data_IF_199091195666
#
_entry.id   IF_199091195666
#
_cell.length_a   1.000
_cell.length_b   1.000
_cell.length_c   1.000
_cell.angle_alpha   90.00
_cell.angle_beta   90.00
_cell.angle_gamma   90.00
#
_symmetry.space_group_name_H-M   'P 1'
#
loop_
_entity.id
_entity.type
_entity.pdbx_description
1 polymer ?
#
# COMPACT_ATOMS: atom_id res chain seq x y z
N UNK A 1 28.72 6.34 0.55
CA UNK A 1 26.84 6.57 0.76
C UNK A 1 26.30 5.69 0.07
N UNK A 2 26.11 4.84 0.92
CA UNK A 2 25.24 3.94 0.51
C UNK A 2 24.26 3.97 -0.66
N UNK A 3 24.05 3.74 -1.99
CA UNK A 3 23.23 3.63 -3.00
C UNK A 3 22.00 3.39 -2.56
N UNK A 4 20.65 3.93 -2.65
CA UNK A 4 19.80 3.85 -2.25
C UNK A 4 18.76 3.42 -3.65
N UNK A 5 18.18 2.43 -2.95
CA UNK A 5 17.24 2.07 -4.05
C UNK A 5 16.28 3.33 -5.15
N UNK A 6 15.85 2.83 -6.06
CA UNK A 6 15.22 3.91 -6.70
C UNK A 6 13.71 3.27 -5.97
N UNK A 7 13.25 3.49 -5.12
CA UNK A 7 11.97 2.96 -4.79
C UNK A 7 11.14 4.30 -3.92
N UNK A 8 10.93 4.71 -5.05
CA UNK A 8 9.68 6.17 -4.08
C UNK A 8 8.68 5.49 -3.68
N UNK A 9 7.84 5.37 -2.19
CA UNK A 9 6.70 5.13 -1.42
C UNK A 9 6.01 6.38 -1.46
N UNK A 10 5.27 6.03 -1.59
CA UNK A 10 3.62 6.68 -1.17
C UNK A 10 4.07 7.76 0.13
N UNK A 11 4.56 7.06 0.97
CA UNK A 11 5.13 8.17 2.09
C UNK A 11 6.09 8.91 2.16
N UNK A 12 6.83 8.50 0.85
CA UNK A 12 7.97 9.56 0.65
C UNK A 12 8.10 10.67 -0.16
N UNK A 13 6.88 10.30 -0.97
CA UNK A 13 6.04 11.81 -1.93
C UNK A 13 4.90 12.59 -0.79
N UNK A 14 4.45 12.25 -0.14
CA UNK A 14 3.75 12.55 1.28
C UNK A 14 4.17 13.52 2.23
N UNK A 15 6.04 12.89 2.04
CA UNK A 15 6.80 13.92 3.48
C UNK A 15 7.15 15.08 2.59
N UNK A 16 7.48 14.79 1.26
CA UNK A 16 8.11 15.74 0.33
C UNK A 16 6.94 16.70 0.12
N UNK A 17 5.92 16.59 -0.05
CA UNK A 17 5.14 17.32 -0.24
C UNK A 17 4.53 18.31 0.93
N UNK A 18 4.97 17.89 2.17
CA UNK A 18 4.37 17.79 3.51
C UNK A 18 5.63 18.85 3.87
N UNK A 19 6.66 18.79 3.78
CA UNK A 19 8.06 19.14 4.12
C UNK A 19 9.32 18.90 3.36
N UNK A 20 9.73 19.72 2.36
CA UNK A 20 10.75 19.00 1.35
C UNK A 20 11.74 19.13 2.41
N UNK A 21 12.01 20.18 3.21
CA UNK A 21 13.36 19.90 4.09
C UNK A 21 13.23 18.77 5.25
N UNK A 22 12.56 18.46 5.82
CA UNK A 22 12.06 17.25 6.71
C UNK A 22 12.48 16.11 5.70
N UNK A 23 11.79 15.92 4.42
CA UNK A 23 12.33 14.75 3.32
C UNK A 23 13.87 14.61 3.41
N UNK A 24 14.11 16.04 2.59
CA UNK A 24 15.71 15.85 2.24
C UNK A 24 16.25 15.67 3.52
N UNK A 25 16.25 15.73 4.72
CA UNK A 25 17.29 15.38 5.56
C UNK A 25 17.01 13.72 6.22
N UNK A 26 15.66 13.52 6.06
CA UNK A 26 15.68 12.00 6.10
C UNK A 26 16.46 11.22 4.74
N UNK A 27 16.47 11.76 3.72
CA UNK A 27 17.31 11.27 2.60
C UNK A 27 18.48 11.18 3.25
N UNK A 28 19.41 12.12 3.41
CA UNK A 28 21.01 12.22 3.76
C UNK A 28 21.11 12.13 5.23
N UNK A 29 20.93 11.82 5.83
CA UNK A 29 21.18 11.89 7.28
C UNK A 29 19.87 10.39 8.30
N UNK A 30 19.37 10.41 7.50
CA UNK A 30 18.29 8.93 8.14
C UNK A 30 17.06 9.35 9.44
N UNK A 31 16.28 8.60 9.19
CA UNK A 31 15.14 9.18 10.51
C UNK A 31 15.51 8.81 11.39
N UNK A 32 16.86 8.05 12.23
CA UNK A 32 17.02 8.28 13.89
C UNK A 32 17.76 9.77 14.03
N UNK A 33 17.95 10.81 13.06
CA UNK A 33 18.82 11.70 12.99
C UNK A 33 17.72 13.11 12.92
N UNK A 34 16.81 12.95 12.38
CA UNK A 34 15.64 13.67 12.37
C UNK A 34 14.84 13.32 13.90
N UNK A 35 14.42 12.11 14.02
CA UNK A 35 14.10 11.76 15.72
C UNK A 35 15.08 12.56 16.58
N UNK A 36 16.12 12.53 16.83
CA UNK A 36 17.01 12.91 17.68
C UNK A 36 16.87 14.19 18.08
N UNK A 37 16.95 14.84 16.49
CA UNK A 37 16.83 16.68 16.47
C UNK A 37 15.70 17.17 17.07
N UNK A 38 14.25 16.12 16.78
CA UNK A 38 13.12 16.72 17.42
C UNK A 38 13.36 16.40 18.81
N UNK A 39 13.51 15.47 19.61
CA UNK A 39 13.94 14.89 21.02
C UNK A 39 14.95 16.30 21.42
N UNK A 40 15.86 16.86 20.93
CA UNK A 40 16.36 17.81 21.39
C UNK A 40 15.68 19.36 21.27
N UNK A 41 14.70 19.27 20.67
CA UNK A 41 13.84 20.51 20.42
C UNK A 41 12.55 20.45 21.57
N UNK A 42 12.73 19.67 21.79
CA UNK A 42 11.53 19.34 23.39
C UNK A 42 10.30 19.26 22.84
N UNK A 43 10.08 18.95 21.81
CA UNK A 43 8.26 19.28 21.19
C UNK A 43 7.79 17.66 21.48
N UNK A 44 6.50 18.23 22.20
CA UNK A 44 5.58 16.91 22.14
C UNK A 44 5.69 16.12 20.91
N UNK A 45 6.08 15.05 20.54
CA UNK A 45 5.49 14.31 19.42
C UNK A 45 4.01 14.52 19.11
N UNK A 46 3.83 14.54 18.12
CA UNK A 46 1.80 14.16 17.84
C UNK A 46 1.57 13.16 17.80
N UNK A 47 0.52 12.61 19.00
CA UNK A 47 0.35 11.11 18.74
C UNK A 47 -1.00 10.87 17.56
N UNK A 48 0.01 10.12 16.21
CA UNK A 48 -1.11 10.03 15.28
C UNK A 48 -0.78 8.81 14.62
N UNK A 49 -0.81 7.96 15.73
CA UNK A 49 -0.81 6.37 15.41
C UNK A 49 -2.05 5.73 15.40
N UNK A 50 -3.47 6.28 16.17
CA UNK A 50 -4.55 5.99 16.00
C UNK A 50 -5.04 6.20 14.59
N UNK A 51 -4.82 6.93 13.92
CA UNK A 51 -5.13 7.31 12.54
C UNK A 51 -4.39 6.32 11.63
N UNK A 52 -3.43 6.11 11.69
CA UNK A 52 -2.25 5.47 10.78
C UNK A 52 -2.65 3.83 11.12
N UNK A 53 -2.61 3.46 12.20
CA UNK A 53 -3.80 2.29 12.83
C UNK A 53 -4.90 1.99 11.76
N UNK A 54 -5.81 2.80 11.84
CA UNK A 54 -7.05 3.40 11.28
C UNK A 54 -6.84 2.86 9.42
N UNK A 55 -5.71 3.68 8.91
CA UNK A 55 -5.67 3.53 7.78
C UNK A 55 -5.35 2.13 7.10
N UNK A 56 -4.46 1.62 7.78
CA UNK A 56 -3.76 0.40 7.45
C UNK A 56 -4.92 -0.78 7.44
N UNK A 57 -5.40 -0.84 8.57
CA UNK A 57 -6.80 -1.53 8.93
C UNK A 57 -7.99 -1.69 7.30
N UNK A 58 -8.06 -0.25 7.14
CA UNK A 58 -8.80 0.43 5.86
C UNK A 58 -8.48 -1.06 4.62
N UNK A 59 -6.81 -0.50 4.31
CA UNK A 59 -5.78 -1.23 3.11
C UNK A 59 -6.15 -2.61 3.37
N UNK A 60 -6.05 -3.37 4.65
CA UNK A 60 -6.41 -4.67 4.79
C UNK A 60 -7.41 -5.14 4.21
N UNK A 61 -8.45 -4.49 4.97
CA UNK A 61 -9.82 -5.22 4.72
C UNK A 61 -9.75 -5.10 3.05
N UNK A 62 -10.10 -3.58 2.59
CA UNK A 62 -10.33 -3.66 1.25
C UNK A 62 -9.20 -4.72 0.43
N UNK A 63 -8.26 -4.69 0.53
CA UNK A 63 -7.06 -5.81 -0.44
C UNK A 63 -7.71 -6.82 -0.55
N UNK A 64 -8.14 -7.39 1.09
CA UNK A 64 -9.03 -8.65 1.60
C UNK A 64 -10.03 -8.97 0.46
N UNK A 65 -11.11 -8.04 0.48
CA UNK A 65 -12.67 -7.33 -0.17
C UNK A 65 -11.85 -7.78 -1.66
N UNK A 66 -11.25 -6.72 -2.45
CA UNK A 66 -10.95 -6.87 -3.61
C UNK A 66 -10.32 -8.63 -4.10
N UNK A 67 -9.29 -8.93 -3.56
CA UNK A 67 -8.67 -10.44 -3.37
C UNK A 67 -9.90 -11.55 -3.90
N UNK A 68 -10.85 -11.54 -3.04
CA UNK A 68 -12.19 -11.88 -2.94
C UNK A 68 -12.65 -11.97 -3.83
N UNK A 69 -12.84 -10.83 -4.62
CA UNK A 69 -14.18 -10.30 -5.27
C UNK A 69 -13.27 -10.97 -6.96
N UNK A 70 -12.42 -10.46 -7.48
CA UNK A 70 -10.96 -11.32 -8.15
C UNK A 70 -11.07 -12.58 -8.13
N UNK A 71 -11.24 -13.38 -6.84
CA UNK A 71 -11.79 -14.75 -6.68
C UNK A 71 -12.94 -15.56 -7.61
N UNK A 72 -13.87 -14.50 -7.26
CA UNK A 72 -15.23 -14.97 -7.57
C UNK A 72 -15.82 -14.84 -8.59
N UNK A 73 -15.06 -13.65 -9.47
CA UNK A 73 -15.24 -13.43 -10.84
C UNK A 73 -14.07 -14.77 -11.79
N UNK A 74 -13.30 -14.97 -10.99
CA UNK A 74 -12.53 -15.51 -11.74
C UNK A 74 -13.08 -17.24 -11.75
N UNK A 75 -13.91 -17.71 -11.01
CA UNK A 75 -14.60 -18.45 -10.74
C UNK A 75 -15.87 -18.81 -11.58
N UNK A 76 -16.56 -17.03 -11.88
CA UNK A 76 -17.65 -17.57 -12.90
C UNK A 76 -17.49 -17.62 -14.40
N UNK A 77 -16.15 -16.99 -14.29
CA UNK A 77 -15.03 -17.10 -15.63
C UNK A 77 -15.02 -18.51 -16.58
N UNK A 78 -14.80 -19.02 -15.52
CA UNK A 78 -14.45 -20.48 -15.45
C UNK A 78 -15.54 -21.78 -15.23
N UNK A 79 -16.87 -21.31 -15.04
CA UNK A 79 -18.44 -21.99 -14.71
C UNK A 79 -18.82 -21.51 -16.30
N UNK A 80 -18.69 -20.19 -17.01
CA UNK A 80 -19.30 -19.69 -17.83
C UNK A 80 -18.45 -20.45 -19.13
N UNK A 81 -17.19 -20.51 -18.91
CA UNK A 81 -16.79 -21.41 -20.10
C UNK A 81 -16.92 -22.86 -20.22
N UNK A 82 -16.77 -23.95 -19.30
CA UNK A 82 -17.53 -24.90 -19.20
C UNK A 82 -18.95 -24.87 -19.63
N UNK A 83 -19.65 -24.02 -19.09
CA UNK A 83 -21.18 -24.29 -19.56
C UNK A 83 -21.13 -23.62 -21.15
N UNK A 84 -20.55 -23.17 -22.02
CA UNK A 84 -20.95 -23.16 -23.05
C UNK A 84 -19.43 -24.11 -23.92
N UNK A 85 -18.34 -24.66 -23.67
CA UNK A 85 -17.96 -25.87 -24.32
C UNK A 85 -19.25 -27.40 -24.09
N UNK A 86 -19.64 -26.86 -22.96
CA UNK A 86 -20.59 -27.93 -23.02
C UNK A 86 -21.66 -28.39 -23.90
N UNK A 87 -22.60 -27.07 -23.85
CA UNK A 87 -23.59 -26.51 -24.72
C UNK A 87 -22.79 -26.89 -26.29
N UNK A 88 -21.85 -26.63 -26.61
CA UNK A 88 -20.94 -26.82 -28.48
C UNK A 88 -21.12 -28.18 -28.71
N UNK A 89 -20.29 -28.85 -27.35
CA UNK A 89 -20.41 -30.41 -27.25
C UNK A 89 -21.90 -31.04 -27.88
N UNK A 90 -22.85 -30.88 -26.92
CA UNK A 90 -24.43 -31.25 -27.40
C UNK A 90 -25.12 -30.92 -28.39
N UNK A 91 -24.13 -30.03 -29.08
CA UNK A 91 -24.78 -29.26 -30.54
C UNK A 91 -24.34 -30.16 -31.41
N UNK A 92 -22.92 -30.45 -31.48
CA UNK A 92 -22.32 -31.33 -31.99
C UNK A 92 -22.35 -32.90 -32.31
N UNK A 93 -22.84 -33.92 -31.35
CA UNK A 93 -23.53 -34.76 -30.57
C UNK A 93 -24.95 -34.92 -31.44
#
# INVERSE_FOLDING_TARGET
>A
MRKKEIKISANEVNRYIYCPYQWYYGRVYGQKTLKEKYQALERKTSNHEANFKKGLRFHENYYKKYRMKRKLERVILIIFICLLIGSLIKWFI
#
